data_IF_986947464057
#
_entry.id   IF_986947464057
#
_cell.length_a   1.000
_cell.length_b   1.000
_cell.length_c   1.000
_cell.angle_alpha   90.00
_cell.angle_beta   90.00
_cell.angle_gamma   90.00
#
_symmetry.space_group_name_H-M   'P 1'
#
loop_
_entity.id
_entity.type
_entity.pdbx_description
1 polymer ?
#
# COMPACT_ATOMS: atom_id res chain seq x y z
N UNK A 1 -9.96 -11.98 3.84
CA UNK A 1 -11.18 -11.02 3.80
C UNK A 1 -10.88 -9.73 2.46
N UNK A 2 -9.27 -9.30 2.57
CA UNK A 2 -8.91 -8.11 2.00
C UNK A 2 -8.76 -8.28 0.41
N UNK A 3 -8.75 -9.52 0.13
CA UNK A 3 -7.97 -10.41 -1.05
C UNK A 3 -9.35 -10.10 -2.23
N UNK A 4 -11.32 -9.73 -1.72
CA UNK A 4 -11.64 -9.98 -2.66
C UNK A 4 -12.10 -8.16 -3.26
N UNK A 5 -11.54 -7.17 -2.44
CA UNK A 5 -12.02 -6.38 -2.78
C UNK A 5 -11.07 -5.47 -3.77
N UNK A 6 -9.95 -6.04 -4.13
CA UNK A 6 -8.57 -5.73 -4.60
C UNK A 6 -9.27 -6.66 -6.39
N UNK A 7 -10.06 -7.35 -6.74
CA UNK A 7 -10.62 -7.99 -7.76
C UNK A 7 -12.16 -7.54 -8.58
N UNK A 8 -12.61 -6.98 -8.06
CA UNK A 8 -13.60 -5.89 -8.90
C UNK A 8 -13.08 -4.74 -9.94
N UNK A 9 -11.62 -4.67 -9.87
CA UNK A 9 -11.26 -4.12 -11.45
C UNK A 9 -11.89 -2.34 -11.36
N UNK A 10 -12.35 -1.96 -9.90
CA UNK A 10 -12.99 -0.71 -9.29
C UNK A 10 -11.64 0.20 -9.04
N UNK A 11 -10.81 -0.42 -8.91
CA UNK A 11 -9.67 1.44 -8.62
C UNK A 11 -9.59 1.67 -9.64
N UNK A 12 -9.55 2.88 -9.81
CA UNK A 12 -8.69 3.58 -10.90
C UNK A 12 -7.65 3.92 -10.75
N UNK A 13 -6.72 4.45 -9.67
CA UNK A 13 -5.32 4.25 -9.12
C UNK A 13 -5.20 4.05 -7.68
N UNK A 14 -3.87 3.44 -7.42
CA UNK A 14 -3.11 3.52 -6.12
C UNK A 14 -2.22 4.22 -6.25
N UNK A 15 -1.58 4.90 -5.06
CA UNK A 15 -0.32 5.51 -5.26
C UNK A 15 -0.32 5.34 -3.78
N UNK A 16 1.05 5.54 -3.44
CA UNK A 16 1.67 5.37 -1.94
C UNK A 16 3.18 6.06 -2.07
N UNK A 17 3.05 6.57 -1.06
CA UNK A 17 4.03 7.95 -0.54
C UNK A 17 4.55 7.75 0.66
N UNK A 18 5.96 8.03 0.48
CA UNK A 18 6.69 7.94 2.04
C UNK A 18 6.68 9.67 2.84
N UNK A 19 6.63 9.66 4.05
CA UNK A 19 6.19 10.73 4.58
C UNK A 19 7.68 10.51 5.37
N UNK A 20 8.71 11.55 5.80
CA UNK A 20 9.81 11.93 6.87
C UNK A 20 9.38 12.81 7.77
N UNK A 21 10.22 12.59 8.50
CA UNK A 21 10.21 13.69 9.90
C UNK A 21 10.61 15.33 9.49
N UNK A 22 11.06 15.52 8.31
CA UNK A 22 11.27 16.97 8.03
C UNK A 22 10.13 17.39 6.90
N UNK A 23 9.24 16.47 6.92
CA UNK A 23 7.79 16.83 5.66
C UNK A 23 6.52 17.50 6.40
N UNK A 24 5.90 17.86 5.82
CA UNK A 24 4.71 18.48 6.57
C UNK A 24 3.66 17.43 6.15
N UNK A 25 3.17 17.11 6.87
CA UNK A 25 2.19 15.73 7.06
C UNK A 25 0.99 15.93 7.89
N UNK A 26 -0.55 16.09 7.29
CA UNK A 26 -1.43 16.37 8.16
C UNK A 26 -2.53 15.14 7.41
N UNK A 27 -2.85 14.50 8.64
CA UNK A 27 -4.02 13.84 8.17
C UNK A 27 -4.93 13.87 9.07
N UNK A 28 -6.68 13.63 8.96
CA UNK A 28 -7.58 13.71 9.97
C UNK A 28 -8.78 12.30 9.07
N UNK A 29 -9.02 11.52 10.06
CA UNK A 29 -10.04 10.33 9.95
C UNK A 29 -11.56 10.99 10.63
N UNK A 30 -11.57 11.98 10.84
CA UNK A 30 -12.61 12.78 11.21
C UNK A 30 -13.81 12.26 9.92
N UNK A 31 -14.96 12.99 10.23
CA UNK A 31 -15.95 13.11 9.48
C UNK A 31 -15.82 13.07 7.60
N UNK A 32 -14.54 14.12 7.75
CA UNK A 32 -14.29 14.35 6.26
C UNK A 32 -12.92 13.90 6.45
N UNK A 33 -12.59 12.49 5.67
CA UNK A 33 -11.25 11.93 5.45
C UNK A 33 -10.38 12.80 4.66
N UNK A 34 -9.27 13.68 5.20
CA UNK A 34 -8.84 14.46 4.60
C UNK A 34 -7.13 13.85 4.90
N UNK A 35 -6.00 14.40 3.97
CA UNK A 35 -4.65 13.88 3.88
C UNK A 35 -4.33 15.03 2.99
N UNK A 36 -3.22 15.88 3.65
CA UNK A 36 -2.18 16.72 3.30
C UNK A 36 -0.90 16.47 3.23
N UNK A 37 -0.10 16.42 2.16
CA UNK A 37 1.37 15.88 2.57
C UNK A 37 1.96 17.05 1.05
N UNK A 38 3.05 17.85 2.04
CA UNK A 38 4.09 18.55 1.08
C UNK A 38 5.55 18.07 1.76
N UNK A 39 6.03 17.38 0.19
CA UNK A 39 7.13 16.89 0.73
C UNK A 39 8.08 18.29 1.21
N UNK A 40 9.28 17.94 2.06
CA UNK A 40 10.74 18.95 1.59
C UNK A 40 11.05 18.83 0.51
N UNK A 41 11.21 19.47 -0.15
CA UNK A 41 12.30 19.56 -1.48
C UNK A 41 13.73 20.12 -1.20
N UNK A 42 14.32 20.69 -0.32
CA UNK A 42 15.10 21.24 0.19
C UNK A 42 15.55 20.59 1.81
N UNK A 43 16.92 19.85 1.03
CA UNK A 43 18.22 19.09 2.22
C UNK A 43 17.69 17.42 2.20
N UNK A 44 18.25 17.20 3.48
CA UNK A 44 17.73 15.99 3.81
C UNK A 44 16.18 15.59 4.95
N UNK A 45 15.54 15.00 4.01
CA UNK A 45 14.19 15.01 4.56
C UNK A 45 14.11 13.93 5.82
N UNK A 46 15.27 13.33 6.30
CA UNK A 46 15.61 12.48 7.77
C UNK A 46 15.15 11.56 7.39
N UNK A 47 14.69 11.16 8.87
CA UNK A 47 14.27 9.45 8.95
C UNK A 47 12.43 9.52 8.18
N UNK A 48 12.17 8.18 7.66
CA UNK A 48 10.87 7.82 7.99
C UNK A 48 10.11 7.54 8.68
N UNK A 49 8.74 8.28 8.85
CA UNK A 49 7.86 8.53 10.14
C UNK A 49 6.84 7.87 9.57
N UNK A 50 6.13 8.02 8.30
CA UNK A 50 4.90 7.18 8.15
C UNK A 50 4.86 7.02 6.35
N UNK A 51 4.15 6.03 6.13
CA UNK A 51 4.09 5.95 4.75
C UNK A 51 2.30 5.53 4.49
N UNK A 52 1.62 6.13 3.46
CA UNK A 52 0.45 6.30 3.57
C UNK A 52 0.11 5.95 1.67
N UNK A 53 -1.13 5.17 1.48
CA UNK A 53 -1.31 4.94 0.33
C UNK A 53 -2.91 5.38 0.16
N UNK A 54 -2.58 6.04 -1.42
CA UNK A 54 -3.97 6.45 -1.16
C UNK A 54 -4.75 5.44 -2.63
N UNK A 55 -5.85 4.81 -2.24
CA UNK A 55 -7.03 4.00 -3.44
C UNK A 55 -8.15 5.03 -3.66
N UNK A 56 -7.97 5.15 -5.44
CA UNK A 56 -9.05 6.11 -6.28
C UNK A 56 -9.66 5.47 -6.41
N UNK A 57 -10.98 5.39 -6.39
CA UNK A 57 -11.98 4.15 -6.73
C UNK A 57 -12.88 4.86 -8.31
N UNK A 58 -13.30 4.26 -9.17
CA UNK A 58 -13.90 4.81 -10.21
C UNK A 58 -15.59 5.55 -10.00
N UNK A 59 -15.92 4.96 -8.74
CA UNK A 59 -17.05 5.55 -8.48
C UNK A 59 -16.79 6.82 -7.71
N UNK A 60 -16.04 7.47 -7.62
CA UNK A 60 -15.42 8.69 -6.95
C UNK A 60 -15.18 8.62 -5.58
N UNK A 61 -15.24 7.32 -4.82
CA UNK A 61 -14.48 6.96 -3.81
C UNK A 61 -13.19 7.27 -3.29
N UNK A 62 -12.74 8.11 -2.45
CA UNK A 62 -11.07 8.32 -1.77
C UNK A 62 -11.20 7.18 -0.73
N UNK A 63 -10.08 6.41 -0.70
CA UNK A 63 -9.69 5.97 0.67
C UNK A 63 -8.42 5.95 0.78
N UNK A 64 -7.82 6.43 2.04
CA UNK A 64 -5.91 6.71 2.63
C UNK A 64 -6.17 5.90 3.79
N UNK A 65 -5.30 5.13 3.49
CA UNK A 65 -4.43 4.71 4.80
C UNK A 65 -2.93 4.68 5.14
N UNK A 66 -2.94 4.97 6.76
CA UNK A 66 -1.38 5.57 6.64
C UNK A 66 -1.03 4.60 8.01
N UNK A 67 -0.02 3.71 7.68
CA UNK A 67 0.59 3.05 8.46
C UNK A 67 2.42 4.01 9.14
N UNK A 68 2.29 3.35 10.95
CA UNK A 68 4.02 3.87 10.82
C UNK A 68 4.74 2.69 10.20
N UNK A 69 6.15 3.38 10.49
CA UNK A 69 7.21 2.54 10.14
C UNK A 69 7.39 1.52 10.50
N UNK A 70 6.81 1.19 12.28
CA UNK A 70 6.31 -0.01 12.71
C UNK A 70 6.01 -1.31 12.38
N UNK A 71 4.72 -0.68 11.34
CA UNK A 71 3.76 -1.40 11.10
C UNK A 71 4.01 -1.70 9.56
N UNK A 72 4.70 -0.88 8.76
CA UNK A 72 5.10 -1.13 7.75
C UNK A 72 5.75 -2.38 7.99
N UNK A 73 7.20 -2.30 8.85
CA UNK A 73 8.21 -3.21 8.76
C UNK A 73 7.81 -4.95 9.42
N UNK A 74 6.27 -4.60 10.21
CA UNK A 74 5.27 -5.89 10.70
C UNK A 74 4.49 -6.38 9.06
N UNK A 75 4.31 -5.82 8.56
CA UNK A 75 3.53 -6.33 7.27
C UNK A 75 4.51 -6.47 6.19
N UNK A 76 5.64 -6.07 6.38
CA UNK A 76 6.80 -6.41 5.42
C UNK A 76 7.34 -8.00 6.00
N UNK A 77 7.46 -8.26 7.05
CA UNK A 77 7.42 -9.77 7.64
C UNK A 77 6.69 -10.37 7.02
N UNK A 78 5.32 -10.05 7.29
CA UNK A 78 4.11 -10.50 6.78
C UNK A 78 4.06 -10.85 5.32
N UNK A 79 4.64 -9.91 4.31
CA UNK A 79 4.45 -9.98 3.20
C UNK A 79 5.53 -11.35 2.25
N UNK A 80 6.54 -10.87 3.51
CA UNK A 80 7.51 -12.00 3.07
C UNK A 80 7.26 -13.81 3.47
N UNK A 81 6.59 -13.44 4.45
CA UNK A 81 6.00 -15.01 4.50
C UNK A 81 4.54 -15.62 3.58
N UNK A 82 4.35 -14.38 2.76
CA UNK A 82 3.57 -15.08 1.70
C UNK A 82 4.63 -15.61 0.39
N UNK A 83 5.62 -15.64 0.25
CA UNK A 83 6.27 -16.53 -0.53
C UNK A 83 5.87 -18.04 -0.48
N UNK A 84 5.06 -18.10 -0.40
CA UNK A 84 4.53 -19.96 -0.83
C UNK A 84 3.11 -19.11 -1.48
N UNK A 85 3.23 -18.51 -2.84
CA UNK A 85 2.50 -18.43 -3.53
C UNK A 85 1.99 -19.71 -4.56
N UNK A 86 0.49 -20.00 -4.37
CA UNK A 86 0.44 -21.35 -4.78
C UNK A 86 0.70 -21.56 -6.75
N UNK A 87 1.16 -20.45 -7.31
CA UNK A 87 1.87 -20.22 -8.88
C UNK A 87 3.24 -20.80 -8.89
N UNK A 88 3.89 -20.99 -7.93
CA UNK A 88 5.28 -22.23 -8.00
C UNK A 88 4.97 -23.74 -8.77
N UNK A 89 3.86 -24.08 -8.12
CA UNK A 89 3.49 -25.51 -8.69
C UNK A 89 2.75 -25.78 -9.64
N UNK A 90 2.96 -25.07 -10.56
CA UNK A 90 1.86 -25.25 -11.81
C UNK A 90 2.91 -25.13 -13.05
N UNK A 91 4.30 -25.47 -13.01
CA UNK A 91 5.12 -25.79 -14.19
C UNK A 91 5.33 -27.39 -14.02
N UNK A 92 5.09 -28.31 -13.12
CA UNK A 92 4.87 -29.45 -13.57
C UNK A 92 3.74 -30.59 -13.77
N UNK A 93 2.99 -30.21 -14.29
CA UNK A 93 1.95 -30.84 -14.79
C UNK A 93 1.55 -30.96 -16.53
N UNK A 94 2.49 -30.65 -17.28
CA UNK A 94 2.16 -31.22 -18.58
C UNK A 94 3.88 -31.68 -19.47
N UNK A 95 3.92 -33.08 -18.68
CA UNK A 95 4.49 -34.20 -20.02
C UNK A 95 4.39 -35.49 -19.77
N UNK A 96 3.59 -35.23 -21.28
CA UNK A 96 3.41 -36.73 -21.92
C UNK A 96 2.36 -37.83 -21.40
N UNK A 97 0.99 -37.95 -21.32
CA UNK A 97 0.81 -39.01 -22.14
C UNK A 97 1.38 -39.15 -23.17
N UNK A 98 2.03 -40.20 -23.38
CA UNK A 98 2.12 -41.26 -24.61
C UNK A 98 2.17 -42.75 -24.16
#
# INVERSE_FOLDING_TARGET
>A
MIDLARRSGQILSISARTVHANDKFSYSYGLDETLEHSPCETGDRGELTHVYAVARLKDGGVQFEVMSRADVEKVRALSKAGSSGPWLTTSMRWQKRR
#
